data_IF_445229834843
#
_entry.id   IF_445229834843
#
_cell.length_a   1.000
_cell.length_b   1.000
_cell.length_c   1.000
_cell.angle_alpha   90.00
_cell.angle_beta   90.00
_cell.angle_gamma   90.00
#
_symmetry.space_group_name_H-M   'P 1'
#
loop_
_entity.id
_entity.type
_entity.pdbx_description
1 polymer ?
#
# COMPACT_ATOMS: atom_id res chain seq x y z
N UNK A 1 48.28 15.41 -23.25
CA UNK A 1 47.11 15.80 -24.12
C UNK A 1 46.29 14.61 -23.58
N UNK A 2 45.44 14.75 -22.40
CA UNK A 2 45.14 14.01 -21.65
C UNK A 2 43.22 13.85 -21.34
N UNK A 3 42.58 13.39 -21.96
CA UNK A 3 40.64 13.45 -22.43
C UNK A 3 40.07 13.35 -21.04
N UNK A 4 39.38 14.69 -20.69
CA UNK A 4 38.44 14.97 -20.20
C UNK A 4 36.81 14.07 -20.49
N UNK A 5 36.30 12.58 -19.78
CA UNK A 5 35.40 12.14 -20.53
C UNK A 5 34.55 13.00 -18.80
N UNK A 6 33.49 13.59 -18.83
CA UNK A 6 32.39 13.89 -18.00
C UNK A 6 31.24 12.78 -17.75
N UNK A 7 31.55 11.96 -16.56
CA UNK A 7 30.47 11.22 -16.46
C UNK A 7 29.73 11.74 -16.02
N UNK A 8 28.29 11.76 -16.82
CA UNK A 8 26.77 12.21 -16.46
C UNK A 8 26.36 11.20 -15.37
N UNK A 9 26.69 11.45 -13.84
CA UNK A 9 25.85 10.98 -13.01
C UNK A 9 24.10 10.98 -13.17
N UNK A 10 23.90 9.61 -13.65
CA UNK A 10 21.94 9.70 -13.43
C UNK A 10 21.72 9.14 -11.78
N UNK A 11 21.02 10.17 -11.72
CA UNK A 11 20.51 10.03 -10.32
C UNK A 11 19.06 9.30 -10.57
N UNK A 12 19.58 8.30 -9.19
CA UNK A 12 18.12 6.57 -8.91
C UNK A 12 16.90 7.33 -8.56
N UNK A 13 16.39 8.88 -8.47
CA UNK A 13 15.13 9.12 -7.90
C UNK A 13 14.39 9.27 -8.65
N UNK A 14 14.89 9.42 -10.40
CA UNK A 14 13.76 9.79 -11.08
C UNK A 14 12.54 8.66 -11.78
N UNK A 15 13.00 7.60 -11.28
CA UNK A 15 12.13 6.37 -11.69
C UNK A 15 10.97 6.02 -10.69
N UNK A 16 10.78 6.80 -9.52
CA UNK A 16 9.81 6.21 -8.88
C UNK A 16 8.92 7.18 -9.06
N UNK A 17 9.13 8.85 -9.43
CA UNK A 17 8.09 9.60 -9.47
C UNK A 17 7.17 9.17 -10.80
N UNK A 18 8.02 8.59 -11.75
CA UNK A 18 6.90 8.34 -12.93
C UNK A 18 5.83 6.79 -12.95
N UNK A 19 6.53 6.05 -12.08
CA UNK A 19 5.60 5.24 -11.72
C UNK A 19 4.43 5.48 -10.66
N UNK A 20 4.68 6.09 -10.07
CA UNK A 20 3.50 6.44 -9.14
C UNK A 20 2.51 7.27 -9.65
N UNK A 21 3.03 8.32 -11.07
CA UNK A 21 2.43 8.95 -11.70
C UNK A 21 1.15 8.19 -12.71
N UNK A 22 1.75 7.15 -13.00
CA UNK A 22 0.82 6.13 -14.18
C UNK A 22 0.27 5.66 -13.47
N UNK A 23 0.57 4.84 -12.41
CA UNK A 23 -0.65 4.13 -11.23
C UNK A 23 -1.74 5.06 -10.71
N UNK A 24 -1.51 6.51 -10.29
CA UNK A 24 -2.30 7.01 -10.58
C UNK A 24 -3.14 7.86 -11.40
N UNK A 25 -2.43 7.72 -12.29
CA UNK A 25 -3.57 8.17 -13.82
C UNK A 25 -4.21 6.94 -14.07
N UNK A 26 -3.73 5.48 -14.18
CA UNK A 26 -4.42 4.69 -14.05
C UNK A 26 -6.02 4.37 -13.23
N UNK A 27 -5.89 4.19 -12.51
CA UNK A 27 -7.18 4.39 -11.56
C UNK A 27 -7.55 5.66 -10.89
N UNK A 28 -7.40 6.92 -11.32
CA UNK A 28 -7.98 7.86 -11.65
C UNK A 28 -8.44 8.80 -13.18
N UNK A 29 -7.55 7.90 -13.77
CA UNK A 29 -7.93 8.11 -15.46
C UNK A 29 -9.55 7.44 -15.86
N UNK A 30 -10.56 6.55 -15.47
CA UNK A 30 -11.72 5.83 -15.53
C UNK A 30 -12.86 6.54 -14.87
N UNK A 31 -11.78 8.08 -13.81
CA UNK A 31 -13.48 8.70 -12.85
C UNK A 31 -13.45 9.79 -13.34
N UNK A 32 -12.30 10.88 -14.41
CA UNK A 32 -12.63 11.81 -13.91
C UNK A 32 -12.47 12.67 -15.60
N UNK A 33 -13.92 12.65 -16.02
CA UNK A 33 -14.68 13.10 -17.10
C UNK A 33 -15.40 13.89 -16.59
N UNK A 34 -16.05 14.52 -15.20
CA UNK A 34 -17.06 15.42 -14.80
C UNK A 34 -16.48 15.73 -13.32
N UNK A 35 -16.20 16.62 -13.45
CA UNK A 35 -15.10 17.16 -12.00
C UNK A 35 -16.25 19.04 -12.02
N UNK A 36 -17.02 19.11 -12.20
CA UNK A 36 -17.78 20.18 -12.38
C UNK A 36 -18.90 20.26 -12.09
N UNK A 37 -19.67 19.83 -11.20
CA UNK A 37 -20.69 20.35 -10.19
C UNK A 37 -20.80 19.79 -9.04
N UNK A 38 -21.40 20.55 -8.11
CA UNK A 38 -21.92 20.29 -6.81
C UNK A 38 -22.67 19.24 -6.41
N UNK A 39 -22.49 17.83 -6.69
CA UNK A 39 -23.49 17.02 -6.86
C UNK A 39 -22.90 15.80 -5.72
N UNK A 40 -23.60 14.58 -5.39
CA UNK A 40 -22.89 13.96 -4.39
C UNK A 40 -21.99 13.22 -4.98
N UNK A 41 -21.06 13.33 -3.77
CA UNK A 41 -19.27 13.05 -4.14
C UNK A 41 -19.04 11.66 -5.11
N UNK A 42 -18.32 11.86 -6.53
CA UNK A 42 -18.76 10.83 -7.44
C UNK A 42 -18.43 9.27 -6.80
N UNK A 43 -17.55 9.40 -5.87
CA UNK A 43 -16.99 8.02 -5.03
C UNK A 43 -18.50 7.59 -4.09
N UNK A 44 -19.31 8.22 -3.81
CA UNK A 44 -21.07 7.25 -3.11
C UNK A 44 -21.64 6.95 -4.33
N UNK A 45 -21.47 7.59 -4.98
CA UNK A 45 -22.61 7.23 -6.46
C UNK A 45 -22.04 5.94 -7.12
N UNK A 46 -20.44 5.97 -7.46
CA UNK A 46 -19.78 4.44 -7.63
C UNK A 46 -20.09 3.44 -7.05
N UNK A 47 -20.18 3.94 -5.58
CA UNK A 47 -20.05 2.77 -4.42
C UNK A 47 -21.60 2.02 -4.48
N UNK A 48 -22.35 2.99 -4.43
CA UNK A 48 -23.66 2.59 -4.68
C UNK A 48 -24.14 2.06 -6.06
N UNK A 49 -23.71 2.69 -6.75
CA UNK A 49 -24.34 1.42 -8.02
C UNK A 49 -23.73 0.44 -8.39
N UNK A 50 -22.35 0.30 -7.64
CA UNK A 50 -21.39 -0.71 -7.78
C UNK A 50 -22.24 -1.89 -7.22
N UNK A 51 -22.70 -1.74 -5.45
CA UNK A 51 -23.06 -2.38 -4.45
C UNK A 51 -24.74 -3.10 -5.06
N UNK A 52 -25.47 -2.11 -5.53
CA UNK A 52 -26.54 -2.63 -6.52
C UNK A 52 -26.31 -3.72 -7.42
N UNK A 53 -25.31 -3.37 -8.16
CA UNK A 53 -24.84 -4.22 -9.56
C UNK A 53 -24.10 -5.61 -8.92
N UNK A 54 -23.65 -5.50 -7.94
CA UNK A 54 -23.07 -6.81 -7.15
C UNK A 54 -24.05 -7.66 -6.44
N UNK A 55 -24.76 -7.20 -5.84
CA UNK A 55 -26.32 -7.61 -5.55
C UNK A 55 -27.07 -8.78 -6.82
N UNK A 56 -27.37 -7.84 -7.41
CA UNK A 56 -27.97 -8.50 -8.72
C UNK A 56 -27.09 -9.60 -9.53
N UNK A 57 -26.14 -9.15 -9.40
CA UNK A 57 -25.25 -10.02 -10.61
C UNK A 57 -24.77 -11.57 -9.62
N UNK A 58 -24.74 -11.08 -8.49
CA UNK A 58 -24.46 -12.62 -7.07
C UNK A 58 -25.96 -12.82 -7.29
N UNK A 59 -27.01 -12.88 -7.40
CA UNK A 59 -28.59 -13.38 -7.59
C UNK A 59 -28.49 -14.13 -8.70
N UNK A 60 -27.89 -13.10 -10.15
CA UNK A 60 -28.00 -14.12 -11.08
C UNK A 60 -26.92 -15.22 -11.41
N UNK A 61 -25.85 -15.26 -10.66
CA UNK A 61 -24.57 -15.87 -10.89
C UNK A 61 -24.86 -16.89 -9.68
N UNK A 62 -25.43 -16.89 -8.43
CA UNK A 62 -26.46 -18.01 -7.53
C UNK A 62 -27.30 -19.25 -8.30
N UNK A 63 -28.08 -18.02 -9.19
CA UNK A 63 -29.83 -18.64 -9.70
C UNK A 63 -28.53 -19.71 -10.55
N UNK A 64 -27.95 -18.80 -11.77
CA UNK A 64 -27.19 -19.90 -12.38
C UNK A 64 -27.22 -21.19 -12.30
N UNK A 65 -25.92 -20.81 -11.32
CA UNK A 65 -24.92 -21.77 -10.58
C UNK A 65 -25.84 -22.89 -9.85
N UNK A 66 -26.67 -22.84 -8.95
CA UNK A 66 -27.81 -23.79 -8.30
C UNK A 66 -28.70 -23.97 -8.89
N UNK A 67 -29.69 -23.61 -9.58
CA UNK A 67 -30.93 -23.85 -10.30
C UNK A 67 -30.34 -24.99 -11.49
N UNK A 68 -31.41 -26.15 -11.22
CA UNK A 68 -31.27 -27.42 -11.96
C UNK A 68 -31.93 -26.78 -13.24
N UNK A 69 -31.40 -27.82 -14.42
CA UNK A 69 -31.63 -27.37 -15.67
C UNK A 69 -32.80 -27.09 -16.69
N UNK A 70 -33.74 -28.39 -15.43
CA UNK A 70 -34.94 -28.14 -16.47
C UNK A 70 -35.94 -26.66 -15.70
N UNK A 71 -35.51 -25.86 -14.75
CA UNK A 71 -35.90 -24.84 -14.61
C UNK A 71 -34.87 -23.51 -15.55
N UNK A 72 -33.84 -24.06 -15.80
CA UNK A 72 -33.53 -23.19 -16.95
C UNK A 72 -34.03 -22.97 -18.29
N UNK A 73 -34.17 -24.34 -18.94
CA UNK A 73 -34.80 -24.56 -20.01
C UNK A 73 -35.98 -24.28 -20.00
N UNK A 74 -37.22 -24.02 -18.53
CA UNK A 74 -38.50 -23.32 -18.92
C UNK A 74 -38.31 -21.80 -18.84
N UNK A 75 -37.26 -21.15 -18.41
CA UNK A 75 -36.85 -19.68 -18.77
C UNK A 75 -36.27 -19.62 -19.96
N UNK A 76 -36.12 -20.44 -20.92
CA UNK A 76 -35.90 -20.31 -22.06
C UNK A 76 -34.11 -19.85 -22.24
N UNK A 77 -33.30 -20.41 -20.67
CA UNK A 77 -32.31 -20.38 -21.17
C UNK A 77 -31.48 -21.41 -21.58
N UNK A 78 -31.17 -21.72 -23.15
CA UNK A 78 -30.81 -23.07 -23.51
C UNK A 78 -29.11 -22.46 -23.80
N UNK A 79 -28.41 -21.57 -23.91
CA UNK A 79 -26.83 -21.29 -23.82
C UNK A 79 -26.53 -20.91 -23.06
N UNK A 80 -25.69 -21.16 -22.04
CA UNK A 80 -25.02 -20.92 -20.73
C UNK A 80 -23.49 -21.65 -21.22
N UNK A 81 -22.67 -20.94 -19.89
CA UNK A 81 -21.05 -21.89 -20.45
C UNK A 81 -20.97 -22.98 -19.62
N UNK A 82 -20.10 -23.82 -19.06
CA UNK A 82 -20.35 -25.35 -18.48
C UNK A 82 -19.87 -24.84 -16.75
N UNK A 83 -21.01 -25.50 -16.32
CA UNK A 83 -21.53 -25.19 -14.82
C UNK A 83 -19.65 -24.87 -13.90
N UNK A 84 -18.80 -25.77 -14.43
CA UNK A 84 -17.80 -25.58 -13.93
C UNK A 84 -16.90 -24.43 -13.76
N UNK A 85 -17.44 -23.48 -14.20
CA UNK A 85 -16.94 -22.02 -14.38
C UNK A 85 -17.56 -21.56 -12.85
N UNK A 86 -18.89 -22.03 -12.24
CA UNK A 86 -19.28 -21.71 -10.74
C UNK A 86 -18.17 -21.58 -9.73
N UNK A 87 -17.48 -22.88 -10.05
CA UNK A 87 -16.27 -23.02 -8.83
C UNK A 87 -14.98 -22.72 -9.45
N UNK A 88 -14.67 -22.91 -10.93
CA UNK A 88 -13.67 -21.83 -10.94
C UNK A 88 -13.61 -20.44 -10.70
N UNK A 89 -14.93 -19.59 -10.97
CA UNK A 89 -14.06 -18.46 -10.71
C UNK A 89 -13.66 -17.96 -9.41
N UNK A 90 -14.70 -18.94 -7.97
CA UNK A 90 -14.08 -18.78 -6.83
C UNK A 90 -12.50 -18.39 -6.45
N UNK A 91 -12.61 -19.90 -6.60
CA UNK A 91 -10.81 -20.33 -6.83
C UNK A 91 -10.28 -19.63 -7.32
N UNK A 92 -10.32 -19.13 -8.37
CA UNK A 92 -9.37 -17.81 -9.00
C UNK A 92 -8.98 -16.62 -8.21
N UNK A 93 -10.34 -16.35 -7.81
CA UNK A 93 -10.79 -14.85 -7.20
C UNK A 93 -9.69 -15.75 -5.68
N UNK A 94 -9.50 -16.21 -5.30
CA UNK A 94 -8.95 -16.51 -4.00
C UNK A 94 -7.66 -16.47 -4.58
N UNK A 95 -7.17 -17.30 -5.60
CA UNK A 95 -5.55 -17.48 -5.83
C UNK A 95 -4.99 -15.92 -6.25
N UNK A 96 -5.88 -15.44 -6.71
CA UNK A 96 -5.85 -13.68 -6.97
C UNK A 96 -5.38 -12.84 -6.16
N UNK A 97 -6.22 -13.11 -4.72
CA UNK A 97 -6.12 -12.31 -3.66
C UNK A 97 -4.70 -12.49 -2.96
N UNK A 98 -4.58 -14.03 -2.79
CA UNK A 98 -2.77 -14.28 -2.30
C UNK A 98 -1.53 -13.66 -3.07
N UNK A 99 -2.10 -13.95 -4.91
CA UNK A 99 -0.96 -13.29 -5.42
C UNK A 99 -0.72 -11.74 -5.48
N UNK A 100 -2.36 -11.34 -5.55
CA UNK A 100 -1.87 -9.28 -5.09
C UNK A 100 -1.14 -9.11 -3.82
N UNK A 101 -1.38 -9.87 -2.59
CA UNK A 101 -0.54 -9.42 -1.28
C UNK A 101 0.71 -10.11 -1.57
N UNK A 102 1.20 -11.11 -2.00
CA UNK A 102 2.40 -11.46 -2.13
C UNK A 102 2.95 -10.58 -3.61
N UNK A 103 2.65 -9.98 -4.31
CA UNK A 103 3.09 -9.06 -5.57
C UNK A 103 3.07 -7.95 -4.88
N UNK A 104 1.85 -7.64 -4.06
CA UNK A 104 2.16 -6.15 -3.59
C UNK A 104 3.28 -6.11 -1.96
N UNK A 105 2.97 -7.28 -1.41
CA UNK A 105 4.57 -7.24 -0.49
C UNK A 105 5.73 -7.35 -0.85
N UNK A 106 5.84 -7.91 -2.00
CA UNK A 106 7.47 -8.32 -2.55
C UNK A 106 7.49 -6.94 -3.23
N UNK A 107 6.80 -5.99 -4.08
CA UNK A 107 6.93 -4.57 -4.55
C UNK A 107 7.38 -3.51 -2.77
N UNK A 108 6.59 -3.59 -2.44
CA UNK A 108 7.23 -2.72 -1.24
C UNK A 108 8.41 -3.11 -0.48
N UNK A 109 8.81 -4.38 -0.51
CA UNK A 109 10.63 -4.72 -0.26
C UNK A 109 11.09 -3.90 -1.18
N UNK A 110 10.97 -4.32 -2.05
CA UNK A 110 11.77 -3.75 -3.55
C UNK A 110 12.27 -2.26 -3.24
N UNK A 111 10.97 -1.37 -2.77
CA UNK A 111 10.76 0.55 -3.07
C UNK A 111 11.19 0.99 -1.52
N UNK A 112 11.75 -0.07 -0.33
CA UNK A 112 11.82 0.63 0.80
C UNK A 112 13.37 -0.32 1.48
N UNK A 113 13.92 0.47 2.19
CA UNK A 113 15.28 0.42 2.04
C UNK A 113 15.19 -1.32 3.60
N UNK A 114 16.29 -1.45 2.52
CA UNK A 114 16.86 -3.21 3.20
C UNK A 114 16.35 -2.90 5.20
N UNK A 115 15.44 -4.16 5.42
CA UNK A 115 14.96 -4.28 6.85
C UNK A 115 16.33 -4.06 7.70
N UNK A 116 17.30 -4.43 7.75
CA UNK A 116 18.52 -4.71 8.44
C UNK A 116 19.86 -3.47 8.54
N UNK A 117 19.07 -2.61 7.31
CA UNK A 117 19.57 -1.01 7.97
C UNK A 117 18.89 -0.42 8.39
N UNK A 118 20.11 0.25 9.67
CA UNK A 118 20.20 1.54 10.65
C UNK A 118 19.27 2.28 10.28
N UNK A 119 19.27 2.87 8.81
CA UNK A 119 18.92 3.76 8.38
C UNK A 119 17.22 3.70 8.42
N UNK A 120 16.60 2.61 8.29
CA UNK A 120 15.10 2.16 8.76
C UNK A 120 14.44 2.97 10.48
N UNK A 121 15.62 2.77 11.25
CA UNK A 121 15.46 3.30 12.38
C UNK A 121 15.56 4.52 12.67
N UNK A 122 16.78 4.95 12.16
CA UNK A 122 17.21 6.73 12.31
C UNK A 122 17.44 7.43 10.71
N UNK A 123 16.65 8.38 10.85
CA UNK A 123 16.68 9.28 9.66
C UNK A 123 17.93 10.35 9.84
N UNK A 124 17.47 11.16 8.74
CA UNK A 124 17.97 12.59 8.63
C UNK A 124 18.09 13.87 10.16
N UNK A 125 16.61 13.90 10.70
CA UNK A 125 15.61 14.53 11.13
C UNK A 125 16.19 13.79 12.79
N UNK A 126 16.67 12.72 12.99
CA UNK A 126 16.84 12.06 14.50
C UNK A 126 17.36 12.86 14.91
N UNK A 127 17.35 13.38 16.39
CA UNK A 127 18.52 14.15 17.44
C UNK A 127 18.93 12.84 18.10
N UNK A 128 20.51 12.73 18.06
CA UNK A 128 20.87 12.28 19.34
C UNK A 128 21.37 13.16 20.61
N UNK A 129 21.01 12.38 21.78
CA UNK A 129 21.00 13.09 23.15
C UNK A 129 22.47 13.64 23.25
N UNK A 130 22.84 15.08 23.49
CA UNK A 130 24.14 15.96 23.36
C UNK A 130 24.49 15.34 24.99
N UNK A 131 25.59 14.40 24.93
CA UNK A 131 26.42 14.37 26.46
C UNK A 131 27.68 15.70 26.82
N UNK A 132 26.84 16.39 27.36
CA UNK A 132 27.64 17.44 28.01
C UNK A 132 28.93 16.78 28.95
N UNK A 133 30.08 16.67 28.61
CA UNK A 133 31.67 16.40 28.87
C UNK A 133 31.17 17.45 29.99
N UNK A 134 31.71 16.87 31.57
CA UNK A 134 31.75 17.54 32.63
C UNK A 134 32.65 18.45 32.50
N UNK A 135 32.33 19.78 31.61
CA UNK A 135 33.34 21.40 32.49
C UNK A 135 33.64 21.47 34.31
N UNK A 136 34.94 21.32 35.03
CA UNK A 136 35.24 21.36 36.09
C UNK A 136 34.05 21.94 37.15
N UNK A 137 33.65 21.34 37.86
CA UNK A 137 33.29 21.26 38.97
C UNK A 137 33.09 22.66 39.75
N UNK A 138 32.22 23.59 39.62
CA UNK A 138 32.17 24.27 40.70
C UNK A 138 30.85 25.22 40.64
N UNK A 139 29.57 24.93 39.69
CA UNK A 139 28.14 25.38 39.94
C UNK A 139 26.91 24.48 39.53
N UNK A 140 26.47 24.19 40.65
CA UNK A 140 25.70 22.75 40.60
C UNK A 140 24.07 22.98 39.78
N UNK A 141 24.42 23.97 38.59
CA UNK A 141 23.18 23.73 37.97
C UNK A 141 23.50 23.45 36.89
N UNK A 142 23.15 22.21 36.40
CA UNK A 142 23.35 21.58 34.59
C UNK A 142 22.19 22.51 33.68
N UNK A 143 22.74 23.26 32.79
CA UNK A 143 21.99 23.40 31.97
C UNK A 143 20.64 22.70 31.62
N UNK A 144 19.30 22.82 31.59
CA UNK A 144 18.36 21.74 30.42
C UNK A 144 18.83 21.11 29.25
N UNK A 145 19.02 19.92 28.90
CA UNK A 145 19.44 19.37 28.19
C UNK A 145 18.49 19.39 26.60
N UNK A 146 18.86 19.96 25.49
CA UNK A 146 18.42 20.39 24.36
C UNK A 146 17.59 18.70 24.19
N UNK A 147 16.29 19.23 23.27
CA UNK A 147 15.33 18.07 23.02
C UNK A 147 16.34 16.92 21.93
N UNK A 148 16.01 15.98 22.33
CA UNK A 148 16.59 15.09 21.86
C UNK A 148 15.86 13.77 21.56
N UNK A 149 16.05 12.65 20.33
CA UNK A 149 15.28 11.24 20.64
C UNK A 149 16.29 10.27 21.53
N UNK A 150 15.16 9.71 22.23
CA UNK A 150 15.82 8.29 23.31
C UNK A 150 15.93 7.11 21.82
N UNK A 151 17.04 6.85 21.81
CA UNK A 151 17.16 5.58 21.21
C UNK A 151 16.28 4.11 21.39
N UNK A 152 15.61 3.41 20.71
CA UNK A 152 14.69 2.38 20.98
C UNK A 152 15.41 1.16 22.07
N UNK A 153 16.65 1.31 21.69
CA UNK A 153 17.38 0.12 22.29
C UNK A 153 17.48 0.55 24.24
N UNK A 154 17.78 1.96 24.30
CA UNK A 154 17.68 2.63 25.47
C UNK A 154 16.59 2.42 26.22
N UNK A 155 15.51 3.33 25.51
CA UNK A 155 14.13 2.86 25.73
C UNK A 155 13.40 0.98 26.49
N UNK A 156 13.92 0.05 25.60
CA UNK A 156 13.27 -1.59 25.81
C UNK A 156 14.40 -1.76 26.88
N UNK A 157 15.56 -1.33 27.29
CA UNK A 157 16.41 -1.43 28.52
C UNK A 157 16.23 -1.35 29.33
N UNK A 158 16.02 -0.08 29.36
CA UNK A 158 14.91 0.65 30.49
C UNK A 158 13.75 -0.16 31.12
N UNK A 159 12.69 -0.30 30.02
CA UNK A 159 11.40 -1.03 30.17
C UNK A 159 11.30 -2.41 30.57
N UNK A 160 12.56 -3.31 30.12
CA UNK A 160 12.14 -4.46 30.27
C UNK A 160 13.83 -4.98 31.03
N UNK A 161 14.75 -4.46 31.12
CA UNK A 161 15.84 -5.51 31.69
C UNK A 161 15.96 -4.85 33.13
N UNK A 162 14.62 -3.90 34.18
CA UNK A 162 14.83 -3.98 35.52
C UNK A 162 13.34 -4.69 35.66
N UNK A 163 13.15 -5.72 35.30
CA UNK A 163 11.85 -7.54 35.92
C UNK A 163 12.90 -8.99 35.40
#
# INVERSE_FOLDING_TARGET
>A
MASESSSSVASPRRTLSVSRERASVFILGEGEADRSKQGAKPAEVYGFVGSISTIVGAVLFFGWAYLPEYWLYSMGITYYPSRYWAVALPAYAMMLIVFVCITYTSLNYIATIPPDSWNSVCDKFTRAPVMFLPTDSSSQERPIDPISDIPITEINRMMFASA
#
